data_IF_161094934872
#
_entry.id   IF_161094934872
#
_cell.length_a   1.000
_cell.length_b   1.000
_cell.length_c   1.000
_cell.angle_alpha   90.00
_cell.angle_beta   90.00
_cell.angle_gamma   90.00
#
_symmetry.space_group_name_H-M   'P 1'
#
loop_
_entity.id
_entity.type
_entity.pdbx_description
1 polymer ?
#
# COMPACT_ATOMS: atom_id res chain seq x y z
N UNK A 1 4.14 -8.34 -0.06
CA UNK A 1 3.82 -8.97 -1.71
C UNK A 1 5.01 -9.58 -2.74
N UNK A 2 4.41 -10.26 -3.93
CA UNK A 2 5.75 -11.47 -4.52
C UNK A 2 6.31 -9.73 -5.47
N UNK A 3 7.06 -9.55 -5.88
CA UNK A 3 8.24 -8.82 -6.67
C UNK A 3 7.32 -8.69 -8.27
N UNK A 4 7.04 -7.65 -8.80
CA UNK A 4 6.01 -7.79 -10.00
C UNK A 4 7.03 -8.08 -11.33
N UNK A 5 6.94 -9.44 -11.79
CA UNK A 5 7.69 -9.98 -13.20
C UNK A 5 6.75 -8.90 -14.29
N UNK A 6 7.62 -7.86 -14.35
CA UNK A 6 7.15 -6.76 -15.33
C UNK A 6 7.36 -7.68 -17.36
N UNK A 7 8.29 -8.53 -17.46
CA UNK A 7 8.59 -9.26 -18.38
C UNK A 7 7.14 -10.33 -19.06
N UNK A 8 6.76 -10.59 -17.66
CA UNK A 8 5.30 -11.25 -17.96
C UNK A 8 4.26 -10.57 -18.33
N UNK A 9 4.40 -9.24 -17.37
CA UNK A 9 3.12 -7.68 -17.80
C UNK A 9 2.92 -7.49 -19.46
N UNK A 10 4.23 -7.20 -19.70
CA UNK A 10 4.84 -6.84 -20.95
C UNK A 10 4.51 -8.20 -21.56
N UNK A 11 4.75 -9.12 -21.94
CA UNK A 11 4.34 -10.39 -22.95
C UNK A 11 2.68 -10.35 -22.60
N UNK A 12 1.55 -10.02 -21.92
CA UNK A 12 0.28 -9.93 -21.87
C UNK A 12 -0.29 -8.67 -22.63
N UNK A 13 0.72 -7.28 -22.41
CA UNK A 13 0.20 -6.28 -23.21
C UNK A 13 0.66 -6.43 -24.65
N UNK A 14 1.47 -7.09 -25.19
CA UNK A 14 1.68 -7.80 -26.15
C UNK A 14 2.80 -6.56 -27.23
N UNK A 15 3.72 -7.41 -27.44
CA UNK A 15 4.77 -6.47 -28.46
C UNK A 15 4.54 -5.08 -29.18
N UNK A 16 3.18 -5.34 -30.35
CA UNK A 16 3.02 -4.04 -30.88
C UNK A 16 2.62 -2.84 -29.94
N UNK A 17 2.37 -2.94 -28.65
CA UNK A 17 1.92 -1.72 -27.84
C UNK A 17 2.89 -1.64 -26.98
N UNK A 18 4.16 -2.17 -27.17
CA UNK A 18 5.23 -1.51 -25.45
C UNK A 18 6.06 -1.00 -26.72
N UNK A 19 6.47 0.22 -26.06
CA UNK A 19 7.32 1.30 -26.59
C UNK A 19 8.99 0.53 -26.33
N UNK A 20 9.66 1.10 -27.86
CA UNK A 20 10.99 1.03 -27.80
C UNK A 20 12.17 1.37 -26.35
N UNK A 21 11.57 2.63 -25.96
CA UNK A 21 12.46 3.08 -24.69
C UNK A 21 11.40 3.08 -23.32
N UNK A 22 10.63 2.07 -23.14
CA UNK A 22 10.02 1.43 -21.55
C UNK A 22 11.45 0.76 -21.21
N UNK A 23 11.04 1.48 -19.63
CA UNK A 23 12.20 1.63 -18.55
C UNK A 23 11.30 0.32 -17.78
N UNK A 24 11.58 -1.02 -17.97
CA UNK A 24 11.23 -2.01 -16.84
C UNK A 24 11.45 -1.78 -15.69
N UNK A 25 12.75 -1.42 -15.03
CA UNK A 25 12.74 -1.13 -13.38
C UNK A 25 11.86 0.34 -12.77
N UNK A 26 11.55 1.56 -13.82
CA UNK A 26 10.83 2.05 -13.00
C UNK A 26 8.91 1.59 -13.71
N UNK A 27 9.12 0.79 -14.08
CA UNK A 27 7.22 0.14 -14.54
C UNK A 27 7.12 -0.49 -13.69
N UNK A 28 8.43 -1.36 -12.66
CA UNK A 28 7.95 -2.21 -11.65
C UNK A 28 7.97 -1.58 -10.15
N UNK A 29 8.82 -0.25 -10.35
CA UNK A 29 8.83 0.11 -9.21
C UNK A 29 7.73 1.33 -8.52
N UNK A 30 6.84 1.97 -10.03
CA UNK A 30 5.93 2.04 -9.81
C UNK A 30 4.33 1.38 -9.48
N UNK A 31 4.44 -0.05 -10.02
CA UNK A 31 3.60 -0.99 -9.88
C UNK A 31 3.31 -1.39 -8.38
N UNK A 32 4.99 -1.85 -7.47
CA UNK A 32 5.17 -2.37 -6.59
C UNK A 32 4.75 -1.20 -5.35
N UNK A 33 5.18 0.20 -6.11
CA UNK A 33 4.36 1.67 -5.09
C UNK A 33 3.41 1.65 -4.74
N UNK A 34 2.24 1.20 -5.78
CA UNK A 34 0.88 1.42 -6.22
C UNK A 34 0.33 -0.37 -5.09
N UNK A 35 1.05 -1.27 -5.14
CA UNK A 35 0.25 -2.29 -4.74
C UNK A 35 0.85 -1.83 -2.90
N UNK A 36 1.89 -1.68 -2.61
CA UNK A 36 2.32 -1.50 -1.27
C UNK A 36 1.55 -0.31 -0.37
N UNK A 37 0.83 0.85 -1.53
CA UNK A 37 0.30 1.81 -1.18
C UNK A 37 -1.20 1.12 -0.71
N UNK A 38 -1.15 0.37 -1.29
CA UNK A 38 -2.93 -0.13 -1.16
C UNK A 38 -3.01 -1.17 -0.08
N UNK A 39 -1.47 -1.73 0.48
CA UNK A 39 -1.15 -2.73 1.57
C UNK A 39 -1.37 -1.72 2.70
N UNK A 40 -0.60 -0.97 2.70
CA UNK A 40 -0.82 0.31 3.89
C UNK A 40 -1.85 0.67 4.28
N UNK A 41 -2.84 0.98 3.44
CA UNK A 41 -4.33 1.51 3.13
C UNK A 41 -5.29 0.69 3.58
N UNK A 42 -4.89 -0.91 3.34
CA UNK A 42 -5.77 -1.59 3.75
C UNK A 42 -5.31 -2.01 5.37
N UNK A 43 -4.00 -1.89 5.99
CA UNK A 43 -3.68 -2.30 7.16
C UNK A 43 -4.18 -0.93 7.94
N UNK A 44 -4.29 0.10 7.48
CA UNK A 44 -4.84 1.59 8.28
C UNK A 44 -6.29 1.20 8.30
N UNK A 45 -7.17 0.19 7.64
CA UNK A 45 -8.81 0.34 7.67
C UNK A 45 -9.13 -0.73 8.78
N UNK A 46 -8.47 -1.86 8.94
CA UNK A 46 -7.92 -2.67 9.97
C UNK A 46 -8.18 -2.23 11.23
N UNK A 47 -9.49 -2.11 11.99
CA UNK A 47 -9.20 -1.63 13.37
C UNK A 47 -8.96 -2.63 14.59
N UNK A 48 -8.67 -3.48 13.92
CA UNK A 48 -7.27 -4.48 14.99
C UNK A 48 -6.12 -4.47 14.99
N UNK A 49 -5.38 -3.99 13.32
CA UNK A 49 -4.33 -3.56 13.08
C UNK A 49 -3.86 -2.08 13.69
N UNK A 50 -4.79 -1.54 13.56
CA UNK A 50 -4.34 0.33 14.39
C UNK A 50 -4.99 0.09 15.71
N UNK A 51 -5.96 -0.43 16.06
CA UNK A 51 -5.66 -0.62 17.81
C UNK A 51 -4.10 -0.99 17.95
N UNK A 52 -4.10 -2.10 17.48
CA UNK A 52 -2.45 -2.60 17.62
C UNK A 52 -1.35 -1.88 17.65
N UNK A 53 -1.57 -1.00 16.40
CA UNK A 53 -0.31 0.20 16.39
C UNK A 53 -0.31 1.38 17.27
N UNK A 54 -1.47 1.88 17.76
CA UNK A 54 -1.90 2.78 18.78
C UNK A 54 -1.38 1.73 20.28
N UNK A 55 -2.12 0.80 20.12
CA UNK A 55 -0.96 0.12 21.47
C UNK A 55 0.34 0.22 21.25
N UNK A 56 0.95 -0.45 20.29
CA UNK A 56 2.82 -0.11 20.29
C UNK A 56 2.91 1.10 20.51
N UNK A 57 2.16 1.72 19.95
CA UNK A 57 3.06 3.47 20.24
C UNK A 57 2.99 3.86 21.61
N UNK A 58 2.05 3.23 22.63
CA UNK A 58 2.35 3.79 23.98
C UNK A 58 3.48 2.25 24.74
N UNK A 59 3.28 1.40 23.86
CA UNK A 59 4.68 0.09 24.76
C UNK A 59 5.54 1.12 24.22
N UNK A 60 6.15 1.15 23.26
CA UNK A 60 7.59 2.20 22.88
C UNK A 60 7.38 3.78 23.70
N UNK A 61 6.50 4.69 24.31
CA UNK A 61 6.37 5.42 24.82
C UNK A 61 6.84 5.17 26.30
N UNK A 62 6.09 3.52 27.12
CA UNK A 62 6.44 3.12 28.46
C UNK A 62 8.18 2.20 28.30
N UNK A 63 8.36 1.84 27.30
CA UNK A 63 9.57 1.24 27.46
C UNK A 63 11.02 3.05 27.04
N UNK A 64 10.60 3.60 26.35
CA UNK A 64 11.17 4.81 26.31
C UNK A 64 11.20 5.17 27.73
N UNK A 65 10.34 5.89 28.90
CA UNK A 65 10.41 6.14 29.84
C UNK A 65 11.21 5.33 30.98
N UNK A 66 10.94 4.02 30.74
CA UNK A 66 11.47 3.05 31.61
C UNK A 66 13.31 3.10 31.95
N UNK A 67 13.35 2.93 30.38
CA UNK A 67 14.93 2.59 29.99
C UNK A 67 15.55 4.13 29.90
N UNK A 68 15.00 5.34 29.98
CA UNK A 68 15.40 6.68 30.45
C UNK A 68 15.17 6.48 32.21
N UNK A 69 14.82 6.05 33.25
CA UNK A 69 14.67 6.27 34.15
C UNK A 69 15.79 5.77 34.96
N UNK A 70 16.10 4.58 34.09
CA UNK A 70 17.08 3.50 35.05
C UNK A 70 18.17 4.34 34.73
N UNK A 71 18.54 4.82 33.79
CA UNK A 71 20.06 5.23 33.15
C UNK A 71 20.13 6.75 33.40
N UNK A 72 19.16 7.37 34.33
CA UNK A 72 18.97 8.84 34.43
C UNK A 72 19.34 8.74 36.33
N UNK A 73 18.58 7.92 36.58
CA UNK A 73 18.12 7.69 38.21
C UNK A 73 19.33 7.27 39.08
N UNK A 74 20.43 6.79 38.00
CA UNK A 74 21.30 5.88 39.51
C UNK A 74 22.48 6.81 38.75
N UNK A 75 23.32 6.02 39.92
CA UNK A 75 24.49 6.64 40.35
C UNK A 75 25.80 7.01 39.25
N UNK A 76 26.92 7.78 39.81
CA UNK A 76 27.79 8.28 38.82
C UNK A 76 28.42 7.02 38.56
N UNK A 77 28.29 6.03 39.17
CA UNK A 77 28.81 4.42 39.33
C UNK A 77 28.49 4.00 37.89
N UNK A 78 27.11 4.02 37.17
CA UNK A 78 26.55 3.21 36.37
C UNK A 78 26.50 3.87 35.03
N UNK A 79 26.52 5.38 35.41
CA UNK A 79 27.23 6.16 33.73
C UNK A 79 28.92 6.21 33.33
N UNK A 80 29.60 5.99 34.42
CA UNK A 80 31.09 5.35 34.20
C UNK A 80 30.85 4.23 33.60
N UNK A 81 30.64 3.09 33.89
CA UNK A 81 30.52 1.65 33.94
C UNK A 81 30.44 1.45 32.34
N UNK A 82 28.96 2.22 32.14
CA UNK A 82 27.94 2.28 30.81
C UNK A 82 29.16 3.15 29.94
N UNK A 83 29.28 4.35 29.89
CA UNK A 83 29.90 4.95 28.98
C UNK A 83 31.15 4.42 29.06
N UNK A 84 32.21 4.11 29.48
CA UNK A 84 33.15 3.74 29.19
C UNK A 84 33.21 2.22 28.17
N UNK A 85 32.42 1.46 27.92
CA UNK A 85 32.09 0.46 27.28
C UNK A 85 30.93 1.13 26.00
N UNK A 86 30.02 2.11 26.31
CA UNK A 86 29.30 2.43 25.63
C UNK A 86 29.92 3.36 24.35
N UNK A 87 30.00 3.20 22.68
CA UNK A 87 30.16 3.71 22.00
C UNK A 87 30.85 5.21 22.46
N UNK A 88 31.96 5.67 21.92
CA UNK A 88 32.91 6.54 22.08
C UNK A 88 31.51 8.21 21.63
N UNK A 89 31.19 8.31 22.35
CA UNK A 89 29.98 9.31 21.66
C UNK A 89 29.90 9.91 20.67
N UNK A 90 28.70 10.61 20.09
CA UNK A 90 28.63 11.56 19.04
C UNK A 90 29.74 12.57 18.69
N UNK A 91 30.76 12.23 18.10
CA UNK A 91 31.59 13.10 17.84
C UNK A 91 32.80 12.72 18.18
N UNK A 92 33.24 11.89 19.05
CA UNK A 92 34.30 11.46 19.80
C UNK A 92 35.17 10.68 18.49
N UNK A 93 36.38 10.47 18.44
CA UNK A 93 37.49 9.99 17.34
C UNK A 93 37.65 8.82 17.48
N UNK A 94 37.15 7.68 16.71
CA UNK A 94 37.80 6.59 16.45
C UNK A 94 38.60 6.64 15.60
N UNK A 95 39.79 6.67 15.42
CA UNK A 95 40.93 6.54 14.36
C UNK A 95 41.04 8.24 14.33
N UNK A 96 40.80 8.23 12.50
CA UNK A 96 40.79 9.40 12.12
C UNK A 96 38.62 9.67 11.31
N UNK A 97 37.88 9.21 11.95
CA UNK A 97 36.63 9.32 11.80
C UNK A 97 36.04 9.70 13.01
N UNK A 98 34.74 9.87 13.20
CA UNK A 98 33.97 10.91 14.22
C UNK A 98 33.25 9.26 14.28
N UNK A 99 33.08 8.76 15.73
CA UNK A 99 32.07 7.36 15.77
C UNK A 99 30.71 8.21 15.42
N UNK A 100 29.61 7.81 14.70
CA UNK A 100 28.12 8.18 14.02
C UNK A 100 27.33 7.76 15.62
N UNK A 101 28.30 6.89 16.36
CA UNK A 101 26.54 6.42 16.98
C UNK A 101 26.84 7.44 18.05
N UNK A 102 25.23 7.47 18.56
CA UNK A 102 24.89 8.30 19.86
C UNK A 102 25.94 8.35 21.24
N UNK A 103 26.07 9.17 22.01
CA UNK A 103 26.26 9.02 23.24
C UNK A 103 25.36 8.84 24.10
N UNK A 104 25.97 8.07 25.62
CA UNK A 104 24.92 7.78 25.99
C UNK A 104 24.01 8.92 26.79
N UNK A 105 24.45 9.93 26.79
CA UNK A 105 24.06 11.46 26.89
C UNK A 105 22.84 11.83 25.52
N UNK A 106 23.45 11.32 24.63
CA UNK A 106 22.55 11.21 23.70
C UNK A 106 21.10 10.39 23.13
N UNK A 107 21.68 9.35 23.52
CA UNK A 107 20.61 8.40 23.81
C UNK A 107 19.61 8.68 25.10
N UNK A 108 20.26 8.86 26.22
CA UNK A 108 18.85 9.46 27.24
C UNK A 108 18.29 10.77 26.87
N UNK A 109 19.05 11.42 25.99
CA UNK A 109 18.10 12.80 25.51
C UNK A 109 17.44 12.20 24.00
N UNK A 110 17.64 11.21 23.45
CA UNK A 110 16.89 10.67 22.04
C UNK A 110 15.63 9.93 22.43
N UNK A 111 15.90 8.97 23.69
CA UNK A 111 14.95 8.19 24.84
C UNK A 111 13.30 9.21 24.79
N UNK A 112 14.09 10.52 25.88
CA UNK A 112 13.36 11.26 26.07
C UNK A 112 12.13 11.89 24.76
N UNK A 113 13.28 12.48 23.92
CA UNK A 113 12.34 12.82 22.66
C UNK A 113 11.63 11.93 21.62
N UNK A 114 11.68 10.65 21.56
CA UNK A 114 10.93 9.64 21.30
C UNK A 114 9.40 9.18 22.00
N UNK A 115 9.81 9.16 23.55
CA UNK A 115 8.78 8.92 24.14
C UNK A 115 7.02 10.45 24.11
N UNK A 116 8.09 11.15 24.21
CA UNK A 116 7.53 12.73 23.34
C UNK A 116 6.83 12.34 22.31
N UNK A 117 7.46 12.58 20.97
CA UNK A 117 7.13 12.08 19.68
C UNK A 117 6.00 10.62 19.62
N UNK A 118 6.03 10.05 20.32
CA UNK A 118 4.91 8.78 20.49
C UNK A 118 3.98 9.31 20.98
N UNK A 119 4.07 9.61 22.36
CA UNK A 119 3.13 10.24 23.05
C UNK A 119 1.87 11.07 21.79
N UNK A 120 2.69 12.50 21.28
CA UNK A 120 2.01 13.28 20.45
C UNK A 120 1.67 12.37 19.29
N UNK A 121 2.10 11.53 18.76
CA UNK A 121 1.21 10.77 17.53
C UNK A 121 0.33 9.94 18.23
N UNK A 122 0.26 9.38 19.18
CA UNK A 122 -0.89 8.48 20.24
C UNK A 122 -1.84 9.44 20.08
N UNK A 123 -1.74 10.48 20.76
CA UNK A 123 -2.76 11.64 21.45
C UNK A 123 -3.32 12.49 19.50
N UNK A 124 -2.74 12.38 18.67
CA UNK A 124 -3.31 12.61 17.34
C UNK A 124 -4.07 11.98 16.49
N UNK A 125 -3.86 10.50 16.84
CA UNK A 125 -4.44 9.18 16.42
C UNK A 125 -5.87 9.01 17.07
N UNK A 126 -6.96 9.46 16.16
CA UNK A 126 -8.09 8.85 16.41
C UNK A 126 -8.77 7.30 16.41
N UNK A 127 -9.06 7.09 17.70
CA UNK A 127 -9.29 5.59 17.78
C UNK A 127 -10.12 4.81 16.68
N UNK A 128 -10.62 5.43 15.80
CA UNK A 128 -11.05 4.77 15.15
C UNK A 128 -10.34 4.75 13.67
N UNK A 129 -9.81 3.97 12.98
CA UNK A 129 -8.84 3.70 11.54
C UNK A 129 -9.29 5.43 10.67
N UNK A 130 -8.25 5.87 9.96
CA UNK A 130 -8.39 7.33 9.73
C UNK A 130 -8.87 7.33 8.19
N UNK A 131 -9.05 6.06 7.37
CA UNK A 131 -9.63 5.65 6.56
C UNK A 131 -9.79 4.65 6.15
N UNK A 132 -11.62 4.74 6.10
CA UNK A 132 -12.39 3.65 5.71
C UNK A 132 -11.90 2.88 4.09
N UNK A 133 -11.80 2.06 3.72
CA UNK A 133 -11.51 1.94 2.49
C UNK A 133 -12.70 1.10 1.68
N UNK A 134 -13.49 1.64 1.61
CA UNK A 134 -14.92 1.15 0.79
C UNK A 134 -14.68 0.58 -0.37
N UNK A 135 -13.34 0.40 -1.28
CA UNK A 135 -13.36 -0.08 -2.78
C UNK A 135 -12.60 -1.61 -2.37
N UNK A 136 -12.69 -2.32 -2.71
CA UNK A 136 -11.71 -3.72 -3.15
C UNK A 136 -10.54 -3.23 -3.56
N UNK A 137 -9.05 -3.87 -3.00
CA UNK A 137 -8.25 -3.95 -4.28
C UNK A 137 -8.07 -3.26 -5.33
N UNK A 138 -8.69 -4.14 -6.53
CA UNK A 138 -9.09 -4.56 -7.64
C UNK A 138 -9.77 -2.53 -8.15
N UNK A 139 -10.45 -2.53 -7.74
CA UNK A 139 -11.17 -1.11 -7.85
C UNK A 139 -10.16 -0.30 -7.64
N UNK A 140 -9.62 0.47 -6.43
CA UNK A 140 -8.78 0.84 -6.42
C UNK A 140 -7.88 0.98 -7.10
N UNK A 141 -6.81 -0.20 -7.65
CA UNK A 141 -6.04 0.37 -8.22
C UNK A 141 -6.12 0.23 -10.07
N UNK A 142 -7.24 -0.48 -9.92
CA UNK A 142 -8.18 -0.47 -11.59
C UNK A 142 -8.79 1.13 -12.13
N UNK A 143 -9.43 1.40 -10.95
CA UNK A 143 -9.61 2.73 -11.14
C UNK A 143 -9.17 3.81 -11.18
N UNK A 144 -7.77 3.68 -10.59
CA UNK A 144 -7.07 5.11 -10.54
C UNK A 144 -5.46 4.96 -10.40
N UNK A 145 -5.04 3.99 -9.86
CA UNK A 145 -3.62 4.15 -10.54
C UNK A 145 -3.02 3.47 -11.31
N UNK A 146 -3.50 2.30 -11.95
CA UNK A 146 -3.07 1.77 -13.04
C UNK A 146 -3.73 1.96 -14.24
N UNK A 147 -4.38 2.83 -14.43
CA UNK A 147 -4.52 3.55 -15.83
C UNK A 147 -3.30 4.86 -15.75
N UNK A 148 -2.82 5.49 -14.81
CA UNK A 148 -1.87 6.40 -15.01
C UNK A 148 -0.69 5.59 -15.52
N UNK A 149 -0.03 4.73 -14.46
CA UNK A 149 1.05 4.08 -14.78
C UNK A 149 0.81 3.55 -16.33
N UNK A 150 0.07 3.09 -16.81
CA UNK A 150 -0.26 2.40 -17.84
C UNK A 150 0.00 3.49 -18.96
N UNK A 151 -0.57 4.84 -18.98
CA UNK A 151 -0.08 6.25 -19.46
C UNK A 151 0.52 6.73 -19.89
N UNK A 152 1.72 6.43 -18.33
CA UNK A 152 2.67 6.96 -18.37
C UNK A 152 3.81 6.16 -19.67
N UNK A 153 3.99 4.53 -19.08
CA UNK A 153 4.95 3.95 -19.52
C UNK A 153 4.68 3.35 -21.15
N UNK A 154 3.39 3.24 -21.59
CA UNK A 154 3.15 2.87 -22.89
C UNK A 154 2.33 4.00 -23.65
N UNK A 155 2.30 5.33 -23.27
CA UNK A 155 2.00 6.35 -23.89
C UNK A 155 0.59 6.28 -24.89
N UNK A 156 -0.33 5.42 -24.52
CA UNK A 156 -1.59 4.96 -24.42
C UNK A 156 -1.94 5.62 -24.09
N UNK A 157 -3.53 5.90 -24.28
CA UNK A 157 -4.38 6.13 -23.23
C UNK A 157 -5.40 4.58 -22.80
N UNK A 158 -5.25 4.99 -21.67
CA UNK A 158 -6.01 3.53 -21.32
C UNK A 158 -8.00 3.44 -21.25
N UNK A 159 -7.65 3.23 -22.46
CA UNK A 159 -9.27 2.85 -23.25
C UNK A 159 -9.70 1.79 -22.90
N UNK A 160 -11.14 1.92 -23.29
CA UNK A 160 -12.16 0.79 -23.72
C UNK A 160 -12.13 0.50 -24.67
N UNK A 161 -11.45 -0.77 -25.18
CA UNK A 161 -11.92 -0.87 -27.01
C UNK A 161 -12.47 -2.58 -26.84
N UNK A 162 -13.85 -2.35 -27.23
CA UNK A 162 -13.93 -3.81 -27.44
C UNK A 162 -14.29 -3.81 -29.24
N UNK A 163 -13.79 -4.58 -30.10
CA UNK A 163 -13.69 -4.80 -31.45
C UNK A 163 -14.91 -5.02 -31.90
N UNK A 164 -15.56 -3.86 -32.11
CA UNK A 164 -16.52 -3.84 -33.23
C UNK A 164 -16.70 -5.23 -33.94
N UNK A 165 -18.06 -5.75 -34.17
CA UNK A 165 -18.17 -6.43 -35.11
C UNK A 165 -18.32 -6.05 -36.83
N UNK A 166 -17.05 -6.69 -37.91
CA UNK A 166 -16.98 -6.25 -38.67
C UNK A 166 -18.34 -6.35 -39.59
N UNK A 167 -19.15 -7.52 -39.06
CA UNK A 167 -20.25 -7.56 -39.66
C UNK A 167 -21.57 -6.78 -38.96
N UNK A 168 -22.38 -5.69 -39.49
CA UNK A 168 -22.92 -5.02 -39.25
C UNK A 168 -24.12 -5.23 -38.12
N UNK A 169 -24.03 -6.13 -37.38
CA UNK A 169 -24.97 -6.60 -36.37
C UNK A 169 -24.63 -5.91 -35.30
N UNK A 170 -25.38 -5.13 -34.42
CA UNK A 170 -24.87 -3.90 -33.33
C UNK A 170 -24.59 -4.93 -31.92
N UNK A 171 -24.60 -5.75 -31.93
CA UNK A 171 -23.61 -7.15 -30.95
C UNK A 171 -22.91 -6.81 -31.01
N UNK A 172 -21.88 -6.34 -29.89
CA UNK A 172 -20.88 -5.50 -29.22
C UNK A 172 -20.21 -7.06 -28.30
N UNK A 173 -20.38 -8.40 -29.02
CA UNK A 173 -19.92 -9.14 -28.77
C UNK A 173 -18.44 -10.17 -28.39
N UNK A 174 -17.47 -8.80 -28.87
CA UNK A 174 -16.28 -8.83 -28.51
C UNK A 174 -15.47 -8.66 -27.03
N UNK A 175 -14.78 -10.00 -26.91
CA UNK A 175 -14.21 -9.94 -25.21
C UNK A 175 -13.37 -8.46 -25.24
N UNK A 176 -13.41 -8.24 -24.32
CA UNK A 176 -12.46 -6.94 -23.61
C UNK A 176 -10.92 -7.43 -23.61
N UNK A 177 -10.66 -7.08 -24.77
CA UNK A 177 -9.21 -7.11 -24.83
C UNK A 177 -8.37 -6.19 -25.20
N UNK A 178 -8.31 -5.06 -24.81
CA UNK A 178 -7.75 -3.95 -25.03
C UNK A 178 -6.11 -3.99 -24.37
N UNK A 179 -5.29 -3.54 -24.78
CA UNK A 179 -4.21 -3.38 -24.21
C UNK A 179 -4.10 -3.45 -22.79
N UNK A 180 -4.59 -2.13 -22.34
CA UNK A 180 -4.78 -1.29 -21.09
C UNK A 180 -5.43 -2.66 -20.44
N UNK A 181 -6.41 -3.79 -20.24
CA UNK A 181 -6.94 -4.59 -19.68
C UNK A 181 -6.06 -5.64 -19.71
N UNK A 182 -5.23 -6.02 -20.72
CA UNK A 182 -4.67 -7.32 -20.27
C UNK A 182 -3.36 -6.77 -19.72
N UNK A 183 -2.68 -5.34 -19.68
CA UNK A 183 -2.15 -5.24 -18.65
C UNK A 183 -2.36 -5.01 -17.23
N UNK A 184 -3.77 -4.54 -16.63
CA UNK A 184 -4.56 -4.54 -15.53
C UNK A 184 -4.77 -5.98 -15.07
N UNK A 185 -5.05 -7.02 -15.87
CA UNK A 185 -4.87 -8.47 -15.19
C UNK A 185 -4.06 -9.25 -15.19
N UNK A 186 -2.73 -8.66 -16.10
CA UNK A 186 -1.43 -9.32 -15.55
C UNK A 186 -0.57 -8.73 -14.58
N UNK A 187 -1.24 -7.31 -13.70
CA UNK A 187 -0.34 -6.91 -12.24
C UNK A 187 -1.27 -7.04 -11.72
N UNK A 188 -2.50 -7.56 -11.51
CA UNK A 188 -3.58 -8.01 -10.56
C UNK A 188 -2.72 -9.52 -10.05
N UNK A 189 -2.17 -10.34 -11.39
CA UNK A 189 -1.78 -11.49 -11.20
C UNK A 189 -0.73 -11.54 -10.29
N UNK A 190 0.18 -10.77 -11.20
CA UNK A 190 1.46 -10.51 -10.47
C UNK A 190 1.59 -10.16 -8.93
N UNK A 191 1.07 -9.13 -8.77
CA UNK A 191 0.17 -8.50 -7.52
C UNK A 191 -0.38 -9.69 -6.40
N UNK A 192 -0.79 -10.99 -6.99
CA UNK A 192 -1.65 -11.83 -5.99
C UNK A 192 -3.26 -11.33 -6.14
N UNK A 193 -3.55 -10.53 -6.44
CA UNK A 193 -4.56 -9.60 -6.06
C UNK A 193 -5.74 -10.33 -6.61
N UNK A 194 -6.98 -11.43 -6.17
CA UNK A 194 -7.74 -12.45 -6.46
C UNK A 194 -9.03 -11.83 -6.28
N UNK A 195 -10.05 -12.09 -7.54
CA UNK A 195 -11.41 -11.92 -6.90
C UNK A 195 -11.99 -13.03 -5.74
N UNK A 196 -13.04 -12.55 -5.23
CA UNK A 196 -13.80 -13.00 -4.08
C UNK A 196 -14.18 -14.49 -4.68
N UNK A 197 -13.71 -15.20 -5.83
CA UNK A 197 -14.06 -16.76 -5.45
C UNK A 197 -12.52 -16.95 -5.39
N UNK A 198 -11.56 -15.89 -5.37
CA UNK A 198 -10.25 -17.10 -5.53
C UNK A 198 -9.57 -17.02 -6.38
N UNK A 199 -10.12 -17.22 -7.64
CA UNK A 199 -9.53 -17.09 -8.97
C UNK A 199 -8.42 -15.41 -9.16
N UNK A 200 -8.06 -15.50 -10.64
CA UNK A 200 -7.76 -14.29 -11.40
C UNK A 200 -8.94 -13.64 -11.66
N UNK A 201 -8.62 -12.07 -11.87
CA UNK A 201 -10.33 -11.53 -12.15
C UNK A 201 -9.81 -11.35 -13.85
N UNK A 202 -11.47 -11.93 -14.36
CA UNK A 202 -11.61 -11.99 -15.55
C UNK A 202 -11.73 -10.35 -16.08
N UNK A 203 -10.72 -10.66 -17.60
CA UNK A 203 -11.11 -9.24 -18.44
C UNK A 203 -12.35 -8.55 -18.28
N UNK A 204 -13.30 -8.94 -18.37
CA UNK A 204 -14.78 -8.59 -18.60
C UNK A 204 -14.92 -8.09 -16.77
N UNK A 205 -14.32 -8.66 -16.12
CA UNK A 205 -14.68 -8.06 -14.60
C UNK A 205 -13.81 -6.41 -14.22
N UNK A 206 -12.42 -6.59 -14.97
CA UNK A 206 -11.44 -5.23 -15.10
C UNK A 206 -12.23 -4.28 -15.79
N UNK A 207 -12.76 -4.85 -16.98
CA UNK A 207 -13.53 -3.63 -17.62
C UNK A 207 -14.49 -3.24 -17.32
N UNK A 208 -16.15 -3.48 -16.12
CA UNK A 208 -16.64 -3.40 -15.32
C UNK A 208 -15.99 -2.44 -14.35
N UNK A 209 -15.03 -2.44 -13.58
CA UNK A 209 -14.74 -1.93 -12.54
C UNK A 209 -14.21 -1.10 -12.88
N UNK A 210 -13.50 -0.94 -14.60
CA UNK A 210 -12.56 0.33 -14.78
C UNK A 210 -13.78 1.30 -14.75
N UNK A 211 -15.08 1.04 -15.87
CA UNK A 211 -16.00 1.59 -16.17
C UNK A 211 -16.80 2.45 -15.14
N UNK A 212 -17.15 1.48 -14.20
CA UNK A 212 -18.03 2.26 -12.84
C UNK A 212 -16.97 3.32 -12.20
N UNK A 213 -15.86 3.30 -12.23
CA UNK A 213 -14.79 4.57 -11.37
C UNK A 213 -14.56 5.10 -12.62
N UNK A 214 -14.62 5.66 -13.84
CA UNK A 214 -14.47 6.55 -14.71
C UNK A 214 -15.98 7.03 -14.73
N UNK A 215 -16.91 6.46 -14.53
CA UNK A 215 -18.46 6.90 -14.80
C UNK A 215 -19.37 7.60 -13.32
N UNK A 216 -17.85 7.36 -12.33
CA UNK A 216 -18.57 7.91 -10.77
C UNK A 216 -19.68 6.98 -10.20
N UNK A 217 -20.39 6.16 -11.38
CA UNK A 217 -21.46 5.60 -10.56
C UNK A 217 -21.36 4.53 -9.48
N UNK A 218 -22.57 5.23 -8.93
CA UNK A 218 -22.25 4.16 -7.61
C UNK A 218 -22.79 2.56 -7.88
N UNK A 219 -22.40 1.58 -7.53
CA UNK A 219 -22.69 0.15 -7.41
C UNK A 219 -24.07 0.03 -7.22
N UNK A 220 -24.95 -0.44 -8.02
CA UNK A 220 -26.39 -0.49 -7.30
C UNK A 220 -26.33 -1.73 -6.85
N UNK A 221 -26.47 -1.42 -5.42
CA UNK A 221 -26.51 -2.67 -4.41
C UNK A 221 -28.22 -3.67 -4.69
N UNK A 222 -28.33 -4.76 -4.97
CA UNK A 222 -29.34 -5.66 -5.44
C UNK A 222 -29.51 -5.45 -4.20
N UNK A 223 -30.99 -5.03 -4.31
CA UNK A 223 -31.98 -4.64 -2.88
C UNK A 223 -31.83 -6.66 -1.97
N UNK A 224 -31.56 -6.80 -1.13
CA UNK A 224 -31.64 -8.41 -0.13
C UNK A 224 -33.11 -8.36 -0.66
N UNK A 225 -33.58 -9.67 -1.17
CA UNK A 225 -34.50 -10.26 -1.26
C UNK A 225 -35.03 -11.06 -0.21
N UNK A 226 -34.75 -10.42 1.19
CA UNK A 226 -35.38 -10.63 2.52
C UNK A 226 -36.18 -10.48 3.17
N UNK A 227 -36.74 -9.20 2.71
CA UNK A 227 -37.88 -8.58 3.13
C UNK A 227 -39.20 -8.65 2.36
N UNK A 228 -39.44 -9.84 2.18
CA UNK A 228 -40.78 -10.32 1.33
C UNK A 228 -41.63 -11.90 1.61
N UNK A 229 -41.41 -12.03 3.41
CA UNK A 229 -41.90 -13.15 3.51
C UNK A 229 -42.84 -12.71 5.64
N UNK A 230 -43.29 -11.75 5.29
CA UNK A 230 -44.55 -11.39 6.32
C UNK A 230 -46.19 -12.19 6.06
N UNK A 231 -46.12 -12.89 6.38
CA UNK A 231 -47.45 -13.45 6.51
C UNK A 231 -48.60 -12.53 6.93
N UNK A 232 -49.73 -13.04 6.03
CA UNK A 232 -51.23 -12.05 5.71
C UNK A 232 -51.97 -12.80 6.89
N UNK A 233 -52.42 -12.53 8.20
CA UNK A 233 -53.41 -12.99 8.86
C UNK A 233 -54.34 -14.08 8.09
#
# INVERSE_FOLDING_TARGET
MKAANVDHILKAVGRMHIPRTINRRRLREDIEWAGSLWDTLNELDSRGLWSGRVHRLKDIEMAARRLRSLLSNDTAWLQQVIGQQFPLGEGAMRGKRRDPAPSLRGLVVGLARLARITNRARGQTKPEAPLRQDKSAAEWLIGTHLPEIFEQHFQQQARIARPRSHHGEKEITGKANSPYIRFAEAVLNELGIKSTHGGPYSRETILKVFQQTRSGAKPRRKPSSEEGAACLP
#
